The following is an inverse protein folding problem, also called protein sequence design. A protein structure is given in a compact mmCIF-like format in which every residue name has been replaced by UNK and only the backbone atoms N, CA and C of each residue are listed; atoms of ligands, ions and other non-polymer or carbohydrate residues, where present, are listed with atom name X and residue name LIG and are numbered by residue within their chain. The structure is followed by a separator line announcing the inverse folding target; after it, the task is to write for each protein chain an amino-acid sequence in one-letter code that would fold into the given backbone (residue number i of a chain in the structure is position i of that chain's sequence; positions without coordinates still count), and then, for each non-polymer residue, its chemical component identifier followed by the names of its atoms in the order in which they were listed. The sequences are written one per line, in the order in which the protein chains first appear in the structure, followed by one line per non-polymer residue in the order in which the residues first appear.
data_IF_313040408336
#
_entry.id   IF_313040408336
#
_cell.length_a   1.000
_cell.length_b   1.000
_cell.length_c   1.000
_cell.angle_alpha   90.00
_cell.angle_beta   90.00
_cell.angle_gamma   90.00
#
_symmetry.space_group_name_H-M   'P 1'
#
loop_
_entity.id
_entity.type
_entity.pdbx_description
1 polymer ?
#
# COMPACT_ATOMS: atom_id res chain seq x y z
N UNK A 1 31.66 -16.32 37.86
CA UNK A 1 30.84 -15.06 37.72
C UNK A 1 30.57 -14.77 36.73
N UNK A 2 29.21 -15.36 36.01
CA UNK A 2 28.60 -15.22 34.99
C UNK A 2 27.84 -14.07 35.19
N UNK A 3 28.28 -12.97 34.20
CA UNK A 3 27.31 -11.33 33.45
C UNK A 3 26.07 -12.32 32.86
N UNK A 4 24.99 -12.04 33.67
CA UNK A 4 23.67 -12.35 33.04
C UNK A 4 23.24 -11.00 32.01
N UNK A 5 23.33 -10.86 31.24
CA UNK A 5 23.27 -9.93 30.25
C UNK A 5 21.43 -9.43 30.38
N UNK A 6 20.80 -9.06 30.46
CA UNK A 6 19.55 -8.79 30.97
C UNK A 6 18.95 -7.71 29.40
N UNK A 7 19.23 -8.28 28.31
CA UNK A 7 18.61 -7.67 26.99
C UNK A 7 16.85 -6.92 27.52
N UNK A 8 16.78 -5.85 27.83
CA UNK A 8 16.05 -4.97 28.01
C UNK A 8 15.39 -4.96 26.52
N UNK A 9 14.36 -5.73 26.38
CA UNK A 9 13.24 -5.85 25.02
C UNK A 9 12.33 -4.45 25.54
N UNK A 10 12.58 -3.45 24.95
CA UNK A 10 11.37 -2.24 25.21
C UNK A 10 10.77 -2.57 24.21
N UNK A 11 9.40 -2.80 24.50
CA UNK A 11 8.06 -3.38 23.22
C UNK A 11 8.31 -1.63 22.98
N UNK A 12 8.52 -1.76 21.98
CA UNK A 12 8.08 -1.01 21.07
C UNK A 12 6.34 -0.53 20.55
N UNK A 13 5.94 -0.42 21.39
CA UNK A 13 4.60 -0.20 21.32
C UNK A 13 4.69 0.88 20.65
N UNK A 14 4.11 0.22 18.65
CA UNK A 14 3.16 1.49 18.06
C UNK A 14 2.08 1.36 18.36
N UNK A 15 1.91 2.37 18.99
CA UNK A 15 0.02 2.62 19.21
C UNK A 15 -0.46 3.19 17.68
N UNK A 16 -1.60 2.04 17.62
CA UNK A 16 -2.51 2.18 16.49
C UNK A 16 -3.70 3.09 16.57
N UNK A 17 -3.42 4.15 17.27
CA UNK A 17 -4.59 4.82 17.37
C UNK A 17 -5.25 5.57 16.33
N UNK A 18 -6.62 5.51 16.15
CA UNK A 18 -7.75 6.29 14.98
C UNK A 18 -6.99 7.64 14.59
N UNK A 19 -7.01 8.01 13.66
CA UNK A 19 -6.82 8.61 12.73
C UNK A 19 -8.09 9.98 12.99
N UNK A 20 -7.53 11.16 13.48
CA UNK A 20 -8.24 11.98 13.64
C UNK A 20 -7.81 13.78 13.18
N UNK A 21 -8.68 14.40 12.57
CA UNK A 21 -8.82 15.94 12.03
C UNK A 21 -8.66 16.61 13.86
N UNK A 22 -7.78 17.56 14.33
CA UNK A 22 -7.76 18.60 14.75
C UNK A 22 -6.58 20.17 14.71
N UNK A 23 -6.62 20.79 15.75
CA UNK A 23 -5.71 21.60 15.24
C UNK A 23 -3.99 21.73 14.79
N UNK A 24 -3.91 20.29 15.30
CA UNK A 24 -2.82 19.79 15.08
C UNK A 24 -2.29 18.62 14.03
N UNK A 25 -3.14 17.94 13.64
CA UNK A 25 -3.51 16.72 12.84
C UNK A 25 -4.96 16.94 11.88
N UNK A 26 -4.45 16.72 10.44
CA UNK A 26 -4.57 16.59 9.50
C UNK A 26 -4.58 15.59 8.24
N UNK A 27 -5.51 15.03 7.62
CA UNK A 27 -5.29 13.48 7.02
C UNK A 27 -5.97 14.27 5.17
N UNK A 28 -5.59 13.66 4.49
CA UNK A 28 -6.37 13.59 3.26
C UNK A 28 -7.06 12.20 2.91
N UNK A 29 -7.92 11.76 2.25
CA UNK A 29 -7.90 10.44 2.20
C UNK A 29 -7.50 9.88 0.35
N UNK A 30 -6.75 9.06 0.58
CA UNK A 30 -6.29 8.45 -0.43
C UNK A 30 -7.54 7.70 -1.39
N UNK A 31 -8.12 7.36 -1.13
CA UNK A 31 -9.58 6.86 -1.48
C UNK A 31 -9.84 7.41 -3.09
N UNK A 32 -11.00 6.38 -3.69
CA UNK A 32 -11.17 6.81 -5.27
C UNK A 32 -10.48 5.56 -6.23
N UNK A 33 -9.58 5.97 -7.55
CA UNK A 33 -9.31 5.14 -8.45
C UNK A 33 -7.89 4.97 -8.30
N UNK A 34 -7.30 3.88 -8.34
CA UNK A 34 -5.74 3.68 -8.25
C UNK A 34 -5.64 2.84 -9.73
N UNK A 35 -4.49 3.05 -9.95
CA UNK A 35 -3.81 2.20 -11.29
C UNK A 35 -3.34 0.81 -10.32
N UNK A 36 -4.05 -0.33 -11.55
CA UNK A 36 -4.18 -1.56 -11.49
C UNK A 36 -3.37 -2.16 -12.29
N UNK A 37 -2.44 -2.97 -12.02
CA UNK A 37 -1.98 -4.13 -12.63
C UNK A 37 -1.64 -5.30 -12.29
N UNK A 38 -1.86 -6.37 -12.49
CA UNK A 38 -2.00 -7.72 -12.55
C UNK A 38 -1.44 -8.87 -13.01
N UNK A 39 -0.58 -9.21 -11.94
CA UNK A 39 1.26 -10.08 -12.79
C UNK A 39 0.39 -11.44 -13.05
N UNK A 40 0.91 -12.02 -13.99
CA UNK A 40 0.89 -13.31 -14.94
C UNK A 40 0.27 -14.27 -12.77
N UNK A 41 -0.56 -15.15 -13.33
CA UNK A 41 -1.10 -16.19 -11.80
C UNK A 41 -0.10 -16.81 -11.70
N UNK A 42 0.47 -16.97 -10.21
CA UNK A 42 1.66 -17.82 -9.49
C UNK A 42 2.62 -17.04 -10.01
N UNK A 43 2.74 -16.08 -10.93
CA UNK A 43 4.20 -15.54 -11.13
C UNK A 43 5.01 -15.31 -10.26
N UNK A 44 6.67 -15.39 -10.19
CA UNK A 44 7.71 -15.39 -9.23
C UNK A 44 8.02 -13.97 -8.89
N UNK A 45 7.01 -13.30 -8.44
CA UNK A 45 7.17 -11.40 -8.31
C UNK A 45 7.78 -10.94 -9.13
N UNK A 46 7.39 -11.14 -10.54
CA UNK A 46 8.39 -10.80 -11.77
C UNK A 46 8.02 -8.60 -11.36
N UNK A 47 7.00 -8.74 -10.69
CA UNK A 47 7.36 -7.11 -10.98
C UNK A 47 8.06 -6.71 -9.66
N UNK A 48 8.12 -6.95 -8.88
CA UNK A 48 9.29 -6.85 -7.32
C UNK A 48 10.70 -7.16 -8.17
N UNK A 49 10.92 -8.27 -8.83
CA UNK A 49 12.28 -8.23 -9.52
C UNK A 49 12.54 -7.09 -10.78
N UNK A 50 11.72 -6.97 -11.55
CA UNK A 50 11.81 -5.73 -12.58
C UNK A 50 11.54 -4.78 -11.80
N UNK A 51 11.42 -3.99 -10.68
CA UNK A 51 11.19 -2.60 -9.64
C UNK A 51 10.12 -2.16 -10.73
N UNK A 52 8.98 -2.59 -10.79
CA UNK A 52 8.01 -1.84 -11.19
C UNK A 52 7.45 -0.94 -10.44
N UNK A 53 7.85 -0.34 -9.41
CA UNK A 53 7.15 0.48 -8.02
C UNK A 53 7.89 2.07 -8.47
N UNK A 54 9.44 1.59 -9.64
CA UNK A 54 10.16 3.10 -10.16
C UNK A 54 9.45 3.41 -11.31
N UNK A 55 8.19 2.51 -12.17
CA UNK A 55 8.05 2.74 -13.38
C UNK A 55 6.43 3.72 -13.58
N UNK A 56 6.32 4.46 -14.49
CA UNK A 56 4.51 4.58 -14.18
C UNK A 56 4.33 3.11 -14.73
N UNK A 57 3.31 3.00 -13.98
CA UNK A 57 1.94 1.33 -14.28
C UNK A 57 1.35 1.69 -15.24
N UNK A 58 0.50 3.00 -15.45
CA UNK A 58 -0.42 3.31 -16.50
C UNK A 58 -0.06 3.46 -17.81
N UNK A 59 1.34 3.25 -17.63
CA UNK A 59 1.74 3.08 -19.61
C UNK A 59 1.66 1.75 -19.83
N UNK A 60 1.92 0.57 -18.76
CA UNK A 60 1.70 -1.10 -18.57
C UNK A 60 0.85 -1.28 -19.87
N UNK A 61 0.48 -2.31 -20.87
CA UNK A 61 -0.60 -2.85 -21.66
C UNK A 61 -1.73 -2.99 -20.89
N UNK A 62 -1.58 -3.88 -19.61
CA UNK A 62 -2.04 -4.30 -18.87
C UNK A 62 -2.90 -3.49 -17.98
N UNK A 63 -2.64 -1.99 -17.98
CA UNK A 63 -3.03 -1.45 -16.98
C UNK A 63 -4.29 -0.88 -16.99
N UNK A 64 -4.79 -0.98 -15.90
CA UNK A 64 -6.17 -1.03 -15.39
C UNK A 64 -6.46 -0.30 -14.31
N UNK A 65 -7.92 0.41 -13.94
CA UNK A 65 -8.21 1.42 -12.87
C UNK A 65 -9.44 0.30 -11.73
N UNK A 66 -8.85 0.42 -10.80
CA UNK A 66 -9.65 0.04 -9.23
C UNK A 66 -9.71 0.61 -8.46
N UNK A 67 -11.15 0.96 -8.01
CA UNK A 67 -11.57 1.84 -7.10
C UNK A 67 -11.36 1.21 -5.36
N UNK A 68 -11.28 2.37 -4.68
CA UNK A 68 -10.43 2.18 -3.19
C UNK A 68 -10.81 2.78 -2.56
N UNK A 69 -11.78 2.43 -1.28
CA UNK A 69 -11.66 0.83 -1.17
C UNK A 69 -12.50 0.01 -1.62
N UNK A 70 -12.29 -1.41 -1.99
CA UNK A 70 -12.88 -2.12 -2.71
C UNK A 70 -11.72 -3.21 -3.15
N UNK A 71 -12.67 -4.66 -3.17
CA UNK A 71 -11.86 -6.22 -3.38
C UNK A 71 -12.01 -5.94 -5.04
N UNK A 72 -11.09 -6.38 -5.65
CA UNK A 72 -10.71 -6.47 -6.84
C UNK A 72 -11.49 -7.57 -7.60
N UNK A 73 -11.49 -8.44 -7.02
CA UNK A 73 -12.21 -9.90 -7.49
C UNK A 73 -13.52 -9.72 -8.00
N UNK A 74 -13.89 -9.15 -6.76
CA UNK A 74 -16.00 -8.51 -7.29
C UNK A 74 -16.45 -7.57 -7.87
N UNK A 75 -15.26 -6.61 -8.57
CA UNK A 75 -15.69 -5.25 -9.30
C UNK A 75 -15.57 -6.02 -10.76
N UNK A 76 -15.00 -6.87 -11.69
CA UNK A 76 -14.56 -7.16 -12.65
C UNK A 76 -15.81 -8.63 -13.42
N UNK A 77 -16.07 -8.69 -14.52
CA UNK A 77 -16.49 -9.60 -14.81
C UNK A 77 -15.37 -10.61 -15.51
N UNK A 78 -14.26 -10.05 -15.20
CA UNK A 78 -13.16 -11.45 -15.82
C UNK A 78 -12.82 -12.49 -14.76
N UNK A 79 -12.59 -13.70 -14.99
CA UNK A 79 -12.51 -14.47 -14.63
C UNK A 79 -11.00 -14.89 -13.83
N UNK A 80 -10.25 -14.56 -14.47
CA UNK A 80 -8.84 -14.49 -14.58
C UNK A 80 -8.30 -13.54 -13.35
N UNK A 81 -9.38 -12.03 -12.89
CA UNK A 81 -9.20 -11.36 -12.00
C UNK A 81 -9.88 -12.17 -11.04
N UNK A 82 -10.58 -12.39 -10.61
CA UNK A 82 -11.79 -13.08 -9.89
C UNK A 82 -10.94 -14.03 -9.15
N UNK A 83 -10.46 -14.96 -10.18
CA UNK A 83 -9.79 -16.62 -9.55
C UNK A 83 -8.25 -16.20 -9.61
N UNK A 84 -8.02 -14.74 -9.68
CA UNK A 84 -5.69 -14.61 -9.77
C UNK A 84 -5.71 -15.12 -8.10
N UNK A 85 -4.16 -15.51 -8.03
CA UNK A 85 -3.26 -15.68 -7.11
C UNK A 85 -2.25 -15.35 -7.67
N UNK A 86 -1.54 -14.75 -6.67
CA UNK A 86 -0.18 -13.92 -6.87
C UNK A 86 -0.22 -12.28 -6.75
N UNK A 87 0.88 -11.38 -7.19
CA UNK A 87 0.84 -10.22 -6.64
C UNK A 87 -0.06 -9.25 -7.81
N UNK A 88 -0.46 -8.17 -7.14
CA UNK A 88 -1.51 -7.02 -8.15
C UNK A 88 -0.62 -5.96 -7.24
N UNK A 89 -0.53 -4.79 -8.36
CA UNK A 89 -0.07 -3.69 -8.14
C UNK A 89 -1.31 -2.56 -7.87
N UNK A 90 -1.21 -1.70 -7.17
CA UNK A 90 -1.75 -0.54 -7.40
C UNK A 90 -0.95 0.58 -6.86
N UNK A 91 -1.20 1.91 -7.90
CA UNK A 91 -0.90 2.69 -7.95
C UNK A 91 -1.02 3.86 -7.55
N UNK A 92 -1.09 4.75 -7.23
CA UNK A 92 -1.72 6.29 -7.16
C UNK A 92 -0.82 7.21 -6.94
N UNK A 93 -0.94 8.85 -7.73
CA UNK A 93 0.01 10.03 -7.18
C UNK A 93 -1.57 10.59 -6.58
N UNK A 94 -0.42 11.57 -5.69
CA UNK A 94 -1.17 12.79 -4.72
C UNK A 94 -0.12 13.84 -4.72
N UNK A 95 -0.43 15.02 -4.26
CA UNK A 95 0.13 15.74 -4.56
C UNK A 95 0.10 16.05 -2.71
N UNK A 96 0.96 16.70 -1.78
CA UNK A 96 1.45 16.99 -0.74
C UNK A 96 1.54 19.15 -0.65
N UNK A 97 0.59 19.58 -0.08
CA UNK A 97 0.78 21.14 0.03
C UNK A 97 1.87 21.47 0.34
N UNK A 98 2.33 22.29 -0.27
CA UNK A 98 3.64 23.28 0.60
C UNK A 98 3.31 23.89 1.99
N UNK A 99 2.64 24.18 2.53
CA UNK A 99 1.94 24.36 3.93
C UNK A 99 2.29 22.87 4.60
N UNK A 100 2.26 21.79 4.38
CA UNK A 100 1.63 20.71 4.99
C UNK A 100 3.39 20.14 5.17
N UNK A 101 4.24 20.87 4.10
CA UNK A 101 5.56 20.25 4.43
C UNK A 101 6.78 19.86 5.58
N UNK A 102 6.40 20.73 6.75
CA UNK A 102 6.82 21.07 8.35
C UNK A 102 6.51 19.77 9.18
N UNK A 103 5.26 19.29 8.35
CA UNK A 103 4.55 18.35 9.40
C UNK A 103 5.22 16.81 9.13
N UNK A 104 4.84 16.09 9.97
CA UNK A 104 5.13 14.64 10.16
C UNK A 104 4.06 14.01 9.24
N UNK A 105 4.56 13.23 8.46
CA UNK A 105 3.74 12.52 7.35
C UNK A 105 3.62 10.96 7.61
N UNK A 106 2.25 10.39 7.42
CA UNK A 106 2.17 9.55 7.58
C UNK A 106 1.13 8.28 7.05
N UNK A 107 1.37 7.45 6.24
CA UNK A 107 0.50 6.42 5.28
C UNK A 107 -0.34 5.69 6.14
N UNK A 108 -1.12 5.46 5.93
CA UNK A 108 -2.03 4.45 7.01
C UNK A 108 -2.88 3.81 6.00
N UNK A 109 -2.85 2.20 5.64
CA UNK A 109 -3.80 1.48 5.18
C UNK A 109 -4.55 0.58 6.28
N UNK A 110 -5.68 0.88 5.95
CA UNK A 110 -6.78 0.53 7.22
C UNK A 110 -7.02 -1.21 7.52
N UNK A 111 -6.76 -1.59 5.90
CA UNK A 111 -6.36 -2.98 5.87
C UNK A 111 -6.05 -3.34 4.56
N UNK A 112 -5.24 -4.26 4.25
CA UNK A 112 -4.29 -5.15 2.77
C UNK A 112 -4.44 -6.45 2.84
N UNK A 113 -4.87 -7.33 1.76
CA UNK A 113 -5.15 -8.89 1.90
C UNK A 113 -4.57 -9.43 0.73
N UNK A 114 -3.63 -10.16 1.06
CA UNK A 114 -2.92 -10.91 2.62
C UNK A 114 -1.55 -10.19 3.05
N UNK A 115 -0.72 -9.63 1.64
CA UNK A 115 0.23 -9.58 2.32
C UNK A 115 0.94 -8.09 1.48
N UNK A 116 1.28 -6.98 1.59
CA UNK A 116 1.84 -6.00 1.16
C UNK A 116 3.11 -5.29 1.43
N UNK A 117 3.49 -4.85 0.69
CA UNK A 117 5.03 -3.75 0.18
C UNK A 117 4.34 -2.66 0.00
N UNK A 118 4.68 -1.55 0.52
CA UNK A 118 4.28 -0.58 0.28
C UNK A 118 5.73 0.36 -0.26
N UNK A 119 5.48 0.72 -1.23
CA UNK A 119 6.72 1.72 -1.34
C UNK A 119 6.32 3.44 -1.89
N UNK A 120 6.75 4.07 -1.14
CA UNK A 120 6.27 5.84 -1.49
C UNK A 120 7.30 6.91 -1.40
#
# INVERSE_FOLDING_TARGET
MFLLLLSVLFPTVCSILQVQRNERRFYDQLDGLWTFVREERNSPSVGINNKWHLLDLSQFENATVMPVPAAYNDLTADREVREHVGWVWYQRNFFVSIRDKSYRHFVRFSSVQYHAVVVS
#
